data_IF_538662026502
#
_entry.id   IF_538662026502
#
_cell.length_a   1.000
_cell.length_b   1.000
_cell.length_c   1.000
_cell.angle_alpha   90.00
_cell.angle_beta   90.00
_cell.angle_gamma   90.00
#
_symmetry.space_group_name_H-M   'P 1'
#
loop_
_entity.id
_entity.type
_entity.pdbx_description
1 polymer ?
#
# COMPACT_ATOMS: atom_id res chain seq x y z
N UNK A 1 13.05 -4.48 1.91
CA UNK A 1 11.77 -3.75 2.82
C UNK A 1 12.44 -2.36 3.00
N UNK A 2 11.27 -1.15 3.58
CA UNK A 2 11.23 0.04 3.96
C UNK A 2 11.41 -0.31 5.24
N UNK A 3 12.31 0.74 5.80
CA UNK A 3 12.29 0.79 7.40
C UNK A 3 10.71 1.95 7.92
N UNK A 4 10.04 1.55 8.82
CA UNK A 4 9.23 2.32 9.53
C UNK A 4 10.04 4.09 9.42
N UNK A 5 11.00 4.22 9.57
CA UNK A 5 11.22 5.84 9.39
C UNK A 5 11.45 5.93 8.00
N UNK A 6 12.17 5.47 6.95
CA UNK A 6 12.21 5.42 5.50
C UNK A 6 10.50 6.22 5.60
N UNK A 7 9.51 5.39 5.82
CA UNK A 7 7.97 5.01 5.58
C UNK A 7 7.80 6.58 5.80
N UNK A 8 7.96 7.17 6.99
CA UNK A 8 7.44 7.84 7.87
C UNK A 8 8.19 9.27 7.12
N UNK A 9 9.30 9.64 6.71
CA UNK A 9 9.72 10.40 5.81
C UNK A 9 9.32 11.24 4.78
N UNK A 10 8.97 9.73 3.76
CA UNK A 10 8.12 9.70 2.48
C UNK A 10 6.53 10.24 3.24
N UNK A 11 5.90 10.05 4.37
CA UNK A 11 4.51 10.81 4.90
C UNK A 11 4.61 12.06 5.43
N UNK A 12 6.16 12.44 5.38
CA UNK A 12 5.90 13.79 5.87
C UNK A 12 6.10 14.47 4.93
N UNK A 13 7.12 13.97 3.52
CA UNK A 13 6.83 14.77 2.39
C UNK A 13 5.89 14.88 1.70
N UNK A 14 4.64 13.40 1.89
CA UNK A 14 3.46 13.81 1.25
C UNK A 14 2.59 14.56 1.75
N UNK A 15 2.51 15.28 3.23
CA UNK A 15 1.70 15.95 3.67
C UNK A 15 0.82 14.94 4.09
N UNK A 16 0.82 13.53 5.01
CA UNK A 16 0.11 12.48 4.95
C UNK A 16 -0.49 12.71 6.54
N UNK A 17 -1.98 12.78 6.42
CA UNK A 17 -2.51 12.97 7.90
C UNK A 17 -3.04 11.45 8.38
N UNK A 18 -2.69 11.31 9.35
CA UNK A 18 -2.91 9.87 9.80
C UNK A 18 -4.39 9.82 10.40
N UNK A 19 -4.76 11.04 10.91
CA UNK A 19 -6.20 11.55 11.46
C UNK A 19 -7.43 10.48 10.45
N UNK A 20 -6.89 10.61 8.98
CA UNK A 20 -7.78 9.47 8.10
C UNK A 20 -7.94 8.10 8.11
N UNK A 21 -6.61 7.39 8.57
CA UNK A 21 -5.80 6.22 8.36
C UNK A 21 -5.11 6.17 9.06
N UNK A 22 -4.47 4.92 10.07
CA UNK A 22 -3.45 4.89 10.37
C UNK A 22 -2.50 4.51 9.77
N UNK A 23 -0.85 4.75 10.71
CA UNK A 23 0.37 4.47 9.91
C UNK A 23 0.36 3.25 9.55
N UNK A 24 -0.03 2.06 10.02
CA UNK A 24 -0.28 0.93 10.21
C UNK A 24 -0.73 0.65 8.51
N UNK A 25 -1.87 1.02 8.15
CA UNK A 25 -2.80 0.51 6.86
C UNK A 25 -1.37 1.22 5.82
N UNK A 26 -1.32 2.65 5.77
CA UNK A 26 -0.64 2.74 5.06
C UNK A 26 1.06 2.12 4.92
N UNK A 27 1.55 1.88 5.81
CA UNK A 27 2.98 0.91 5.59
C UNK A 27 2.24 -0.47 5.39
N UNK A 28 1.24 -0.95 5.08
CA UNK A 28 0.64 -2.04 4.92
C UNK A 28 0.26 -2.42 3.16
N UNK A 29 -0.31 -0.73 3.19
CA UNK A 29 -0.56 -0.23 1.53
C UNK A 29 0.87 -0.23 0.93
N UNK A 30 1.49 0.78 1.02
CA UNK A 30 3.19 0.17 0.40
C UNK A 30 3.71 -0.86 0.34
N UNK A 31 3.73 -2.10 0.78
CA UNK A 31 3.53 -3.28 1.40
C UNK A 31 3.17 -4.22 0.18
N UNK A 32 2.01 -4.20 0.20
CA UNK A 32 1.12 -4.17 -1.30
C UNK A 32 1.58 -4.05 -2.11
N UNK A 33 1.79 -2.92 -2.31
CA UNK A 33 1.73 -2.34 -3.84
C UNK A 33 3.60 -2.33 -4.32
N UNK A 34 4.11 -2.77 -3.59
CA UNK A 34 5.69 -3.51 -3.90
C UNK A 34 5.39 -4.82 -5.13
N UNK A 35 4.20 -5.03 -4.91
CA UNK A 35 4.00 -6.45 -6.10
C UNK A 35 3.93 -6.13 -7.31
N UNK A 36 3.59 -4.56 -7.67
CA UNK A 36 3.76 -3.80 -8.65
C UNK A 36 5.23 -3.34 -8.86
N UNK A 37 6.21 -3.38 -8.09
CA UNK A 37 7.23 -3.11 -8.15
C UNK A 37 8.40 -4.60 -9.40
N UNK A 38 9.19 -4.26 -9.01
CA UNK A 38 10.52 -5.52 -9.62
C UNK A 38 10.15 -7.03 -9.36
N UNK A 39 9.04 -7.12 -8.55
CA UNK A 39 8.42 -8.90 -8.44
C UNK A 39 8.13 -9.32 -9.57
N UNK A 40 7.80 -8.35 -10.57
CA UNK A 40 7.47 -9.13 -11.45
C UNK A 40 7.60 -8.19 -13.02
N UNK A 41 8.61 -8.25 -14.34
CA UNK A 41 8.81 -7.26 -14.77
C UNK A 41 7.54 -7.01 -15.66
N UNK A 42 6.65 -7.58 -15.98
CA UNK A 42 5.76 -7.38 -16.98
C UNK A 42 4.75 -6.72 -16.47
N UNK A 43 4.30 -6.30 -15.04
CA UNK A 43 3.60 -5.79 -14.12
C UNK A 43 4.40 -4.11 -13.34
N UNK A 44 6.18 -4.16 -13.59
CA UNK A 44 6.78 -3.23 -13.00
C UNK A 44 6.25 -2.29 -13.32
N UNK A 45 5.45 -1.06 -12.27
CA UNK A 45 5.17 0.47 -12.17
C UNK A 45 6.69 0.59 -11.50
N UNK A 46 6.53 0.59 -10.29
CA UNK A 46 7.37 1.48 -9.63
C UNK A 46 8.75 1.51 -9.52
N UNK A 47 9.31 0.31 -9.91
CA UNK A 47 10.60 -0.33 -9.90
C UNK A 47 11.05 -0.16 -8.32
N UNK A 48 9.83 -0.61 -7.35
CA UNK A 48 10.65 -0.69 -5.93
C UNK A 48 10.76 0.82 -5.53
N UNK A 49 10.66 1.97 -6.12
CA UNK A 49 10.62 3.07 -5.91
C UNK A 49 9.75 3.38 -4.73
N UNK A 50 10.20 3.94 -3.63
CA UNK A 50 9.48 4.13 -2.17
C UNK A 50 8.25 5.30 -2.03
N UNK A 51 9.03 6.38 -2.42
CA UNK A 51 8.31 7.76 -3.77
C UNK A 51 7.02 7.13 -4.54
N UNK A 52 6.93 6.55 -5.43
CA UNK A 52 6.04 6.25 -5.99
C UNK A 52 5.31 5.20 -5.97
N UNK A 53 5.95 3.98 -4.79
CA UNK A 53 5.11 2.79 -4.10
C UNK A 53 4.13 3.76 -3.14
N UNK A 54 4.48 4.40 -3.01
CA UNK A 54 3.95 5.31 -1.46
C UNK A 54 2.68 6.28 -1.99
N UNK A 55 2.87 6.60 -3.20
CA UNK A 55 1.80 7.58 -4.22
C UNK A 55 0.53 6.62 -4.37
N UNK A 56 0.98 5.29 -4.82
CA UNK A 56 -0.08 4.79 -4.81
C UNK A 56 -0.84 3.80 -3.79
N UNK A 57 -0.09 3.96 -2.98
CA UNK A 57 -0.86 3.62 -1.65
C UNK A 57 -1.67 4.43 -0.91
N UNK A 58 -1.09 5.83 -1.06
CA UNK A 58 -1.96 7.16 -0.87
C UNK A 58 -2.93 7.12 -1.74
N UNK A 59 -3.28 6.99 -3.00
CA UNK A 59 -4.20 7.45 -3.87
C UNK A 59 -5.52 6.13 -3.65
N UNK A 60 -4.93 5.42 -3.52
CA UNK A 60 -6.09 4.18 -2.84
C UNK A 60 -6.78 4.66 -1.57
N UNK A 61 -5.93 5.24 -0.43
CA UNK A 61 -6.57 5.65 0.87
C UNK A 61 -7.14 6.66 0.93
N UNK A 62 -7.13 7.88 0.05
CA UNK A 62 -7.93 8.91 -0.19
C UNK A 62 -9.14 9.10 -0.84
N UNK A 63 -9.13 7.70 -1.73
CA UNK A 63 -10.58 7.53 -1.94
C UNK A 63 -10.87 6.34 -1.18
N UNK A 64 -10.58 5.21 -0.44
CA UNK A 64 -11.57 4.50 0.57
C UNK A 64 -10.36 4.14 2.12
N UNK A 65 -10.08 5.03 2.71
CA UNK A 65 -9.40 4.94 3.95
C UNK A 65 -9.17 3.81 4.67
N UNK A 66 -10.54 2.71 4.67
CA UNK A 66 -10.11 1.40 4.94
C UNK A 66 -9.41 0.23 3.66
N UNK A 67 -9.17 1.02 3.11
CA UNK A 67 -8.84 0.14 1.32
C UNK A 67 -7.62 -0.83 2.00
N UNK A 68 -6.81 -0.49 2.86
CA UNK A 68 -5.69 -1.51 3.51
C UNK A 68 -6.22 -1.93 4.72
N UNK A 69 -7.28 -2.34 4.95
CA UNK A 69 -7.42 -2.42 6.93
C UNK A 69 -7.25 -3.83 6.49
N UNK A 70 -6.72 -4.61 7.82
CA UNK A 70 -6.14 -5.96 7.70
C UNK A 70 -7.60 -6.81 8.53
N UNK A 71 -8.72 -6.08 8.83
CA UNK A 71 -9.74 -6.93 8.89
C UNK A 71 -10.91 -7.02 7.99
N UNK A 72 -10.90 -5.78 7.21
CA UNK A 72 -11.75 -5.97 6.41
C UNK A 72 -11.08 -4.90 4.59
N UNK A 73 -10.44 -4.85 4.89
CA UNK A 73 -9.39 -4.55 3.62
C UNK A 73 -9.30 -5.29 2.08
N UNK A 74 -8.69 -5.02 1.37
CA UNK A 74 -8.12 -5.53 0.26
C UNK A 74 -7.48 -6.68 0.41
N UNK A 75 -6.79 -7.26 1.28
CA UNK A 75 -6.35 -8.83 1.65
C UNK A 75 -7.41 -9.48 1.58
N UNK A 76 -8.38 -9.13 2.61
CA UNK A 76 -9.46 -10.21 3.16
C UNK A 76 -10.04 -9.91 1.69
N UNK A 77 -10.23 -9.41 0.46
CA UNK A 77 -11.15 -9.45 -0.66
C UNK A 77 -10.77 -10.10 -1.70
N UNK A 78 -9.24 -9.87 -1.71
CA UNK A 78 -8.22 -11.18 -2.19
C UNK A 78 -8.57 -12.31 -1.74
N UNK A 79 -8.23 -12.82 -0.91
CA UNK A 79 -8.35 -14.45 0.20
C UNK A 79 -9.67 -14.68 -0.40
N UNK A 80 -10.79 -13.95 -0.27
CA UNK A 80 -11.95 -14.31 -0.76
C UNK A 80 -12.17 -14.40 -2.18
N UNK A 81 -11.34 -14.14 -3.31
CA UNK A 81 -11.46 -14.22 -4.65
C UNK A 81 -10.62 -15.49 -4.76
N UNK A 82 -9.35 -15.51 -4.39
CA UNK A 82 -8.88 -16.96 -4.19
C UNK A 82 -9.39 -17.69 -4.08
N UNK A 83 -10.19 -18.17 -3.36
CA UNK A 83 -11.21 -19.14 -2.73
C UNK A 83 -11.73 -20.04 -3.45
N UNK A 84 -12.37 -18.85 -4.85
CA UNK A 84 -13.44 -19.11 -5.53
C UNK A 84 -12.93 -19.40 -6.85
N UNK A 85 -11.37 -20.08 -6.84
CA UNK A 85 -10.31 -20.42 -8.00
C UNK A 85 -10.03 -21.79 -7.75
N UNK A 86 -10.89 -22.54 -8.40
CA UNK A 86 -10.61 -24.21 -8.37
C UNK A 86 -10.42 -25.00 -9.35
#
# INVERSE_FOLDING_TARGET
>A
MFSDNDIMMVANYLNIDFSKFPFEDFKRGINIELEHGTQNPLTNVTNNNLLETSKIALAHLNELPNYYNKDYGLLVYEDFLKSKLK
#
